data_IF_485439932873
#
_entry.id   IF_485439932873
#
_cell.length_a   1.000
_cell.length_b   1.000
_cell.length_c   1.000
_cell.angle_alpha   90.00
_cell.angle_beta   90.00
_cell.angle_gamma   90.00
#
_symmetry.space_group_name_H-M   'P 1'
#
loop_
_entity.id
_entity.type
_entity.pdbx_description
1 polymer ?
#
# COMPACT_ATOMS: atom_id res chain seq x y z
N UNK A 1 -13.75 -2.49 24.12
CA UNK A 1 -13.44 -1.45 23.16
C UNK A 1 -13.97 -0.20 23.37
N UNK A 2 -15.51 -0.40 22.77
CA UNK A 2 -16.45 0.53 22.63
C UNK A 2 -16.70 1.81 23.49
N UNK A 3 -16.89 1.10 25.13
CA UNK A 3 -17.15 2.09 26.16
C UNK A 3 -15.98 2.74 26.84
N UNK A 4 -14.82 2.46 26.30
CA UNK A 4 -13.58 3.30 26.37
C UNK A 4 -13.21 4.31 25.29
N UNK A 5 -13.71 3.91 24.12
CA UNK A 5 -13.70 5.27 22.96
C UNK A 5 -14.80 5.77 23.03
N UNK A 6 -16.23 5.79 23.38
CA UNK A 6 -17.22 6.80 23.83
C UNK A 6 -16.59 7.39 25.40
N UNK A 7 -15.98 7.12 25.63
CA UNK A 7 -15.78 7.64 27.22
C UNK A 7 -14.08 8.92 26.90
N UNK A 8 -13.85 8.73 25.89
CA UNK A 8 -12.45 9.37 25.52
C UNK A 8 -11.54 8.77 26.16
N UNK A 9 -11.54 7.69 27.20
CA UNK A 9 -10.38 7.21 27.34
C UNK A 9 -9.39 6.52 26.89
N UNK A 10 -8.58 7.27 26.06
CA UNK A 10 -7.48 6.85 24.96
C UNK A 10 -6.59 6.25 26.15
N UNK A 11 -6.28 6.35 27.15
CA UNK A 11 -5.15 5.83 27.94
C UNK A 11 -5.76 4.00 27.96
N UNK A 12 -7.01 3.78 28.80
CA UNK A 12 -8.21 2.36 28.84
C UNK A 12 -8.26 1.95 27.45
N UNK A 13 -8.60 2.29 26.12
CA UNK A 13 -8.38 1.65 25.09
C UNK A 13 -7.38 1.62 24.66
N UNK A 14 -6.43 2.15 24.31
CA UNK A 14 -4.53 1.78 24.28
C UNK A 14 -4.74 0.40 24.93
N UNK A 15 -4.63 0.44 26.23
CA UNK A 15 -3.97 -0.80 27.08
C UNK A 15 -5.09 -1.84 26.57
N UNK A 16 -5.82 -1.90 26.27
CA UNK A 16 -7.33 -3.06 25.73
C UNK A 16 -6.77 -3.55 24.80
N UNK A 17 -6.58 -2.55 23.33
CA UNK A 17 -5.60 -2.89 22.01
C UNK A 17 -4.54 -3.52 22.15
N UNK A 18 -3.56 -2.98 23.38
CA UNK A 18 -2.71 -4.01 23.47
C UNK A 18 -2.79 -5.42 24.16
N UNK A 19 -3.83 -5.48 24.80
CA UNK A 19 -4.11 -6.67 25.59
C UNK A 19 -5.12 -7.71 24.76
N UNK A 20 -5.89 -7.35 23.96
CA UNK A 20 -6.87 -8.08 23.90
C UNK A 20 -6.34 -7.69 21.69
N UNK A 21 -5.28 -6.91 21.18
CA UNK A 21 -4.93 -7.05 19.93
C UNK A 21 -3.92 -8.61 19.96
N UNK A 22 -4.18 -9.47 19.29
CA UNK A 22 -3.28 -10.85 18.68
C UNK A 22 -2.18 -10.12 18.68
N UNK A 23 -1.15 -10.37 19.49
CA UNK A 23 0.40 -9.77 19.10
C UNK A 23 0.59 -10.44 18.15
N UNK A 24 0.66 -9.69 16.74
CA UNK A 24 0.63 -10.42 15.29
C UNK A 24 1.92 -11.63 15.60
N UNK A 25 1.33 -12.89 15.37
CA UNK A 25 1.48 -14.44 15.11
C UNK A 25 3.27 -13.78 14.70
N UNK A 26 4.33 -13.56 15.00
CA UNK A 26 5.38 -12.78 14.59
C UNK A 26 5.41 -12.89 12.97
N UNK A 27 5.84 -11.82 11.76
CA UNK A 27 6.30 -11.63 10.85
C UNK A 27 7.21 -12.31 10.43
N UNK A 28 7.90 -13.51 11.10
CA UNK A 28 8.18 -14.81 10.35
C UNK A 28 6.67 -15.80 10.54
N UNK A 29 6.10 -15.88 9.57
CA UNK A 29 5.37 -17.11 9.10
C UNK A 29 6.92 -18.10 9.34
N UNK A 30 6.81 -18.66 10.31
CA UNK A 30 8.09 -20.07 10.67
C UNK A 30 7.68 -20.87 9.23
N UNK A 31 9.09 -20.38 8.26
CA UNK A 31 9.13 -20.95 6.78
C UNK A 31 9.06 -22.82 7.38
N UNK A 32 7.91 -23.40 6.78
CA UNK A 32 8.15 -24.79 6.43
C UNK A 32 8.21 -25.44 5.18
N UNK A 33 8.62 -26.81 5.54
CA UNK A 33 8.62 -27.71 4.53
C UNK A 33 7.61 -27.97 4.06
N UNK A 34 7.36 -28.86 2.63
CA UNK A 34 6.13 -28.98 1.91
C UNK A 34 5.49 -29.69 3.06
N UNK A 35 5.97 -30.54 3.68
CA UNK A 35 5.30 -31.37 4.83
C UNK A 35 4.67 -30.75 6.28
N UNK A 36 4.83 -29.10 5.74
CA UNK A 36 4.91 -28.35 7.45
C UNK A 36 5.17 -28.15 9.02
N UNK A 37 6.25 -29.47 8.16
CA UNK A 37 7.80 -29.16 9.38
C UNK A 37 8.32 -28.10 9.28
N UNK A 38 8.55 -27.30 10.50
CA UNK A 38 9.21 -25.99 10.68
C UNK A 38 10.64 -25.98 10.39
N UNK A 39 11.82 -25.20 9.43
CA UNK A 39 12.86 -24.86 9.08
C UNK A 39 13.47 -24.05 9.91
N UNK A 40 14.19 -24.55 11.15
CA UNK A 40 15.10 -23.71 12.14
C UNK A 40 16.36 -23.57 11.00
N UNK A 41 16.81 -23.97 10.55
CA UNK A 41 18.46 -23.74 9.37
C UNK A 41 18.04 -22.56 8.64
N UNK A 42 18.81 -21.55 8.86
CA UNK A 42 18.83 -19.68 8.17
C UNK A 42 19.28 -20.52 6.17
N UNK A 43 20.02 -21.51 6.54
CA UNK A 43 20.23 -21.48 4.63
C UNK A 43 19.30 -22.36 4.18
N UNK A 44 18.89 -23.07 4.69
CA UNK A 44 17.14 -23.88 4.17
C UNK A 44 16.16 -23.07 4.05
N UNK A 45 15.73 -22.06 4.97
CA UNK A 45 15.21 -21.51 4.60
C UNK A 45 15.21 -20.37 3.46
N UNK A 46 16.58 -20.49 2.88
CA UNK A 46 16.76 -19.09 1.97
C UNK A 46 16.48 -19.91 0.43
N UNK A 47 16.83 -20.89 0.71
CA UNK A 47 16.76 -22.47 -0.54
C UNK A 47 15.27 -22.54 -0.35
N UNK A 48 14.29 -22.93 0.50
CA UNK A 48 12.49 -22.66 0.16
C UNK A 48 12.11 -21.76 -0.57
N UNK A 49 12.42 -20.12 0.13
CA UNK A 49 11.80 -18.61 -0.43
C UNK A 49 13.00 -19.13 -2.06
N UNK A 50 13.59 -19.34 -2.48
CA UNK A 50 13.56 -19.96 -3.55
C UNK A 50 13.23 -20.51 -4.31
N UNK A 51 12.94 -22.24 -3.76
CA UNK A 51 11.68 -22.25 -4.36
C UNK A 51 10.25 -22.15 -4.55
N UNK A 52 9.88 -21.63 -3.75
CA UNK A 52 8.48 -20.72 -3.53
C UNK A 52 8.38 -19.55 -4.63
N UNK A 53 9.14 -18.81 -4.40
CA UNK A 53 9.92 -17.82 -5.70
C UNK A 53 9.53 -18.37 -6.79
N UNK A 54 10.13 -19.85 -7.48
CA UNK A 54 10.26 -19.82 -8.71
C UNK A 54 9.30 -20.79 -9.37
N UNK A 55 8.40 -21.37 -8.01
CA UNK A 55 7.36 -21.72 -8.63
C UNK A 55 6.19 -21.02 -8.99
N UNK A 56 5.84 -19.90 -8.00
CA UNK A 56 5.27 -18.73 -8.26
C UNK A 56 5.41 -18.14 -9.60
N UNK A 57 6.23 -17.68 -9.73
CA UNK A 57 6.90 -17.13 -11.02
C UNK A 57 7.28 -17.06 -12.11
N UNK A 58 7.24 -18.89 -12.29
CA UNK A 58 7.66 -19.96 -13.70
C UNK A 58 6.44 -19.38 -14.57
N UNK A 59 6.40 -18.20 -15.16
CA UNK A 59 5.65 -17.93 -16.02
C UNK A 59 6.51 -18.62 -17.60
N UNK A 60 5.78 -19.08 -18.18
CA UNK A 60 5.65 -19.05 -19.68
C UNK A 60 6.98 -17.96 -20.56
N UNK A 61 7.78 -18.70 -21.29
CA UNK A 61 8.25 -17.67 -21.57
C UNK A 61 7.34 -17.19 -22.19
N UNK A 62 6.95 -15.67 -22.86
CA UNK A 62 6.02 -14.65 -22.96
C UNK A 62 6.24 -14.79 -24.39
N UNK A 63 4.88 -14.92 -25.29
CA UNK A 63 4.78 -15.67 -26.96
C UNK A 63 5.65 -14.85 -27.41
N UNK A 64 6.72 -14.36 -27.97
CA UNK A 64 7.76 -13.42 -29.14
C UNK A 64 6.84 -12.35 -29.53
N UNK A 65 5.40 -12.50 -29.74
CA UNK A 65 4.50 -11.75 -30.14
C UNK A 65 3.92 -10.95 -29.14
N UNK A 66 4.77 -10.16 -28.53
CA UNK A 66 4.72 -8.91 -27.87
C UNK A 66 5.08 -8.05 -29.19
N UNK A 67 4.39 -7.82 -29.40
CA UNK A 67 4.61 -6.20 -30.33
C UNK A 67 5.24 -5.63 -29.80
N UNK A 68 6.27 -4.89 -30.11
CA UNK A 68 7.33 -4.10 -29.81
C UNK A 68 6.76 -2.85 -29.20
N UNK A 69 6.39 -2.68 -27.96
CA UNK A 69 5.94 -1.51 -27.72
C UNK A 69 6.93 -0.38 -28.47
N UNK A 70 6.16 0.72 -29.19
CA UNK A 70 6.93 1.08 -30.06
C UNK A 70 7.98 2.42 -28.33
N UNK A 71 9.48 1.64 -28.17
CA UNK A 71 9.93 1.95 -27.51
C UNK A 71 10.34 3.54 -27.16
N UNK A 72 9.35 4.49 -27.98
CA UNK A 72 9.15 5.82 -27.50
C UNK A 72 7.97 6.14 -28.63
N UNK A 73 6.70 6.19 -27.70
CA UNK A 73 5.40 7.21 -27.91
C UNK A 73 6.13 8.28 -27.07
N UNK A 74 6.29 9.44 -27.38
CA UNK A 74 6.82 10.86 -26.49
C UNK A 74 5.03 11.09 -26.07
N UNK A 75 5.19 10.61 -24.98
CA UNK A 75 3.84 11.45 -24.02
C UNK A 75 4.20 12.67 -23.66
N UNK A 76 3.60 13.59 -24.64
CA UNK A 76 3.63 14.67 -24.25
C UNK A 76 2.77 15.50 -22.84
N UNK A 77 3.13 15.07 -22.10
CA UNK A 77 3.46 15.47 -21.08
C UNK A 77 4.07 17.24 -21.28
N UNK A 78 3.09 18.42 -21.08
CA UNK A 78 3.62 19.34 -20.88
C UNK A 78 4.71 19.96 -19.56
N UNK A 79 5.71 19.89 -19.72
CA UNK A 79 6.69 20.25 -18.75
C UNK A 79 6.66 21.44 -18.48
N UNK A 80 5.99 22.37 -19.20
CA UNK A 80 5.78 23.86 -18.47
C UNK A 80 5.19 24.06 -16.95
N UNK A 81 5.70 24.88 -16.21
CA UNK A 81 5.26 25.30 -15.21
C UNK A 81 3.69 25.32 -15.30
N UNK A 82 2.68 24.54 -14.24
CA UNK A 82 1.33 24.92 -14.44
C UNK A 82 0.65 25.95 -14.22
N UNK A 83 -0.16 26.88 -15.28
CA UNK A 83 -0.55 27.91 -14.80
C UNK A 83 -1.53 28.18 -13.52
N UNK A 84 -1.49 29.20 -12.35
CA UNK A 84 -2.39 29.46 -11.35
C UNK A 84 -3.46 29.10 -11.86
N UNK A 85 -4.14 29.27 -13.29
CA UNK A 85 -5.59 29.05 -13.69
C UNK A 85 -5.85 27.26 -13.54
N UNK A 86 -4.97 27.04 -14.57
CA UNK A 86 -4.90 25.35 -14.65
C UNK A 86 -4.76 24.88 -12.96
N UNK A 87 -3.88 25.17 -12.00
CA UNK A 87 -4.26 24.95 -11.03
C UNK A 87 -5.74 24.79 -9.86
N UNK A 88 -6.34 26.12 -10.32
CA UNK A 88 -7.29 26.39 -9.67
C UNK A 88 -8.59 25.61 -10.85
N UNK A 89 -8.40 25.35 -12.14
CA UNK A 89 -9.76 24.37 -12.48
C UNK A 89 -9.62 23.02 -12.27
N UNK A 90 -8.30 22.52 -11.88
CA UNK A 90 -8.30 21.25 -11.36
C UNK A 90 -8.45 20.52 -10.41
N UNK A 91 -8.37 21.65 -9.05
CA UNK A 91 -8.99 21.79 -7.87
C UNK A 91 -10.10 21.58 -7.84
N UNK A 92 -10.51 22.37 -8.56
CA UNK A 92 -12.58 22.79 -8.88
C UNK A 92 -13.23 21.36 -9.06
N UNK A 93 -12.41 20.89 -10.30
CA UNK A 93 -13.17 19.61 -10.87
C UNK A 93 -12.61 18.52 -9.85
N UNK A 94 -11.66 18.34 -9.37
CA UNK A 94 -11.87 17.20 -7.95
C UNK A 94 -12.79 17.25 -6.80
N UNK A 95 -13.32 18.35 -6.78
CA UNK A 95 -14.35 19.21 -5.78
C UNK A 95 -15.46 18.83 -5.94
N UNK A 96 -15.79 18.60 -7.43
CA UNK A 96 -17.11 18.25 -7.75
C UNK A 96 -17.58 16.97 -7.50
N UNK A 97 -16.74 15.52 -7.56
CA UNK A 97 -17.12 14.45 -7.44
C UNK A 97 -16.41 13.44 -6.27
N UNK A 98 -16.07 14.24 -5.39
CA UNK A 98 -15.51 13.54 -4.34
C UNK A 98 -16.46 13.05 -3.36
N UNK A 99 -16.74 11.99 -2.04
CA UNK A 99 -16.93 11.97 -1.24
C UNK A 99 -15.85 12.54 -0.58
N UNK A 100 -16.66 12.98 0.96
CA UNK A 100 -15.38 13.73 1.98
C UNK A 100 -14.56 12.66 2.35
N UNK A 101 -13.30 13.24 2.36
CA UNK A 101 -12.50 12.57 3.25
C UNK A 101 -12.48 12.42 4.43
N UNK A 102 -12.05 10.90 4.72
CA UNK A 102 -12.25 10.45 6.70
C UNK A 102 -11.69 11.56 7.62
N UNK A 103 -10.76 12.49 7.00
CA UNK A 103 -9.89 13.68 7.88
C UNK A 103 -10.97 14.71 7.92
N UNK A 104 -11.88 14.91 7.06
CA UNK A 104 -13.02 16.24 7.18
C UNK A 104 -12.45 17.39 6.96
N UNK A 105 -11.27 17.29 6.31
CA UNK A 105 -10.47 18.94 6.27
C UNK A 105 -11.36 18.88 5.02
N UNK A 106 -12.41 19.78 4.50
CA UNK A 106 -12.30 20.95 3.12
C UNK A 106 -11.14 21.05 2.57
N UNK A 107 -10.83 20.88 0.92
CA UNK A 107 -9.82 20.82 0.38
C UNK A 107 -9.65 22.32 -0.15
N UNK A 108 -9.95 23.17 1.24
CA UNK A 108 -9.73 25.09 1.21
C UNK A 108 -8.34 25.03 1.92
N UNK A 109 -7.74 23.84 2.75
CA UNK A 109 -6.76 23.90 3.57
C UNK A 109 -5.29 24.31 2.82
N UNK A 110 -5.79 24.13 1.72
CA UNK A 110 -4.19 24.19 0.61
C UNK A 110 -3.74 25.75 0.07
N UNK A 111 -4.32 26.72 1.07
CA UNK A 111 -3.79 27.79 0.67
C UNK A 111 -2.81 28.36 2.06
N UNK A 112 -2.38 28.05 2.53
CA UNK A 112 -1.86 28.20 4.16
C UNK A 112 -0.04 27.20 3.66
N UNK A 113 0.83 27.89 2.85
CA UNK A 113 1.94 27.93 2.94
C UNK A 113 2.45 29.34 2.02
N UNK A 114 2.05 30.43 2.80
CA UNK A 114 3.37 31.35 2.13
C UNK A 114 4.35 32.00 3.59
#
# INVERSE_FOLDING_TARGET
>A
MERAATVGNFRKLFHLIRVTGRKALGVSETICEADGSPIHNQQRRLERWAEHFKAQFSWSPAPASHTAIPAHVPWFVTTDSSSEKEIRKEIQAWSRHKAPGSDGLPLLYLKMVE
#
